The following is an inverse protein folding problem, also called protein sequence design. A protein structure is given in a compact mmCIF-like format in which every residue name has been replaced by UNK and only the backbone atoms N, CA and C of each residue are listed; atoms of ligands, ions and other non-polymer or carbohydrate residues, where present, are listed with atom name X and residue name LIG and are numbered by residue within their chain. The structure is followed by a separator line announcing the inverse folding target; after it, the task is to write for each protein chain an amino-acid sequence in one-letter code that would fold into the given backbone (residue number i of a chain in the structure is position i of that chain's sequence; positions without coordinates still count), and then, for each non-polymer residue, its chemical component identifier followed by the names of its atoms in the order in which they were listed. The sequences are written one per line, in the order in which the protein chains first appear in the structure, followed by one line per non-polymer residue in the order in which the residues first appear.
data_IF_101943513863
#
_entry.id   IF_101943513863
#
_cell.length_a   1.000
_cell.length_b   1.000
_cell.length_c   1.000
_cell.angle_alpha   90.00
_cell.angle_beta   90.00
_cell.angle_gamma   90.00
#
_symmetry.space_group_name_H-M   'P 1'
#
loop_
_entity.id
_entity.type
_entity.pdbx_description
1 polymer ?
#
# COMPACT_ATOMS: atom_id res chain seq x y z
N UNK A 1 -35.68 -12.60 -9.16
CA UNK A 1 -34.19 -12.59 -9.80
C UNK A 1 -34.30 -12.60 -11.46
N UNK A 2 -34.18 -11.74 -12.15
CA UNK A 2 -34.03 -12.28 -13.77
C UNK A 2 -32.75 -13.20 -13.99
N UNK A 3 -33.15 -14.21 -14.77
CA UNK A 3 -32.01 -15.05 -15.21
C UNK A 3 -31.54 -13.94 -15.88
N UNK A 4 -29.70 -14.08 -16.47
CA UNK A 4 -29.12 -13.14 -17.13
C UNK A 4 -29.52 -14.03 -18.45
N UNK A 5 -29.34 -13.90 -19.49
CA UNK A 5 -29.74 -14.98 -20.50
C UNK A 5 -28.91 -14.65 -21.67
N UNK A 6 -27.43 -15.55 -21.21
CA UNK A 6 -26.52 -15.26 -22.38
C UNK A 6 -26.51 -15.64 -23.46
N UNK A 7 -26.31 -14.82 -24.36
CA UNK A 7 -26.23 -15.62 -26.02
C UNK A 7 -25.66 -16.67 -26.36
N UNK A 8 -26.34 -17.54 -26.99
CA UNK A 8 -25.46 -18.94 -27.26
C UNK A 8 -24.59 -18.82 -28.19
N UNK A 9 -23.34 -19.75 -27.82
CA UNK A 9 -22.01 -19.12 -28.56
C UNK A 9 -21.01 -18.44 -27.66
N UNK A 10 -21.49 -17.29 -26.12
CA UNK A 10 -20.78 -17.08 -25.48
C UNK A 10 -20.40 -17.70 -24.34
N UNK A 11 -19.14 -17.55 -23.98
CA UNK A 11 -19.04 -17.60 -22.30
C UNK A 11 -20.06 -16.73 -21.55
N UNK A 12 -20.02 -17.42 -20.04
CA UNK A 12 -21.01 -16.58 -19.23
C UNK A 12 -19.57 -15.46 -19.08
N UNK A 13 -17.91 -15.75 -18.89
CA UNK A 13 -17.28 -15.00 -18.33
C UNK A 13 -17.29 -13.44 -19.55
N UNK A 14 -17.13 -13.93 -21.10
CA UNK A 14 -17.57 -13.02 -22.04
C UNK A 14 -18.57 -12.17 -22.08
N UNK A 15 -19.91 -12.67 -21.99
CA UNK A 15 -20.53 -11.96 -21.39
C UNK A 15 -20.53 -10.97 -20.63
N UNK A 16 -20.41 -11.00 -19.00
CA UNK A 16 -20.37 -10.23 -18.27
C UNK A 16 -18.70 -9.06 -18.15
N UNK A 17 -17.43 -9.59 -19.18
CA UNK A 17 -16.24 -8.88 -19.09
C UNK A 17 -16.51 -7.47 -20.36
N UNK A 18 -17.60 -7.75 -21.29
CA UNK A 18 -17.78 -7.12 -23.12
C UNK A 18 -19.08 -6.49 -23.18
N UNK A 19 -20.39 -6.95 -22.36
CA UNK A 19 -21.70 -6.81 -23.13
C UNK A 19 -22.97 -6.49 -21.52
N UNK A 20 -22.65 -6.60 -20.44
CA UNK A 20 -23.32 -6.66 -19.62
C UNK A 20 -22.84 -4.75 -18.99
N UNK A 21 -23.68 -4.73 -18.31
CA UNK A 21 -23.25 -2.93 -17.80
C UNK A 21 -21.68 -3.52 -16.59
N UNK A 22 -21.37 -1.90 -16.57
CA UNK A 22 -20.62 -2.18 -14.91
C UNK A 22 -21.21 -2.28 -13.82
N UNK A 23 -22.21 -2.14 -13.61
CA UNK A 23 -22.83 -2.72 -12.04
C UNK A 23 -23.17 -4.01 -12.39
N UNK A 24 -24.04 -4.89 -13.80
CA UNK A 24 -23.83 -6.40 -13.47
C UNK A 24 -22.67 -7.24 -13.13
N UNK A 25 -21.31 -6.87 -14.36
CA UNK A 25 -20.24 -7.09 -14.28
C UNK A 25 -19.56 -7.39 -12.65
N UNK A 26 -20.05 -6.09 -12.02
CA UNK A 26 -19.41 -5.61 -10.68
C UNK A 26 -19.94 -6.86 -9.50
N UNK A 27 -21.09 -7.27 -9.61
CA UNK A 27 -22.09 -7.95 -9.40
C UNK A 27 -22.00 -9.43 -9.24
N UNK A 28 -21.37 -9.66 -10.33
CA UNK A 28 -21.04 -11.23 -11.54
C UNK A 28 -19.59 -11.18 -10.38
N UNK A 29 -18.78 -10.15 -10.73
CA UNK A 29 -17.54 -10.73 -10.56
C UNK A 29 -16.80 -10.71 -8.97
N UNK A 30 -17.71 -10.20 -8.05
CA UNK A 30 -17.67 -10.15 -6.23
C UNK A 30 -17.83 -11.56 -6.55
N UNK A 31 -18.86 -12.75 -6.69
CA UNK A 31 -19.25 -14.26 -6.66
C UNK A 31 -18.31 -14.79 -7.13
N UNK A 32 -17.53 -14.41 -8.16
CA UNK A 32 -16.45 -15.73 -8.74
C UNK A 32 -15.53 -15.84 -7.80
N UNK A 33 -15.52 -17.31 -7.66
CA UNK A 33 -13.95 -18.31 -7.21
C UNK A 33 -12.85 -17.76 -8.09
N UNK A 34 -12.14 -17.01 -8.72
CA UNK A 34 -11.29 -16.18 -9.54
C UNK A 34 -10.08 -17.04 -8.58
N UNK A 35 -9.00 -16.90 -9.32
CA UNK A 35 -7.11 -17.57 -9.05
C UNK A 35 -6.98 -16.16 -8.24
N UNK A 36 -6.79 -16.33 -7.36
CA UNK A 36 -6.09 -15.31 -6.04
C UNK A 36 -4.35 -15.42 -6.48
N UNK A 37 -4.22 -14.12 -6.66
CA UNK A 37 -3.03 -14.06 -6.98
C UNK A 37 -2.13 -13.69 -5.91
N UNK A 38 -0.83 -13.83 -5.50
CA UNK A 38 -0.27 -13.39 -4.43
C UNK A 38 -0.05 -12.17 -4.03
N UNK A 39 0.18 -11.40 -3.56
CA UNK A 39 -0.20 -10.04 -2.84
C UNK A 39 0.82 -9.52 -2.04
N UNK A 40 1.80 -8.63 -2.20
CA UNK A 40 2.78 -7.70 -1.49
C UNK A 40 1.80 -6.86 -0.18
N UNK A 41 2.57 -7.44 0.95
CA UNK A 41 2.34 -6.01 2.21
C UNK A 41 2.67 -4.70 1.50
N UNK A 42 1.78 -3.98 1.69
CA UNK A 42 2.40 -2.36 1.28
C UNK A 42 2.79 -1.81 2.39
N UNK A 43 3.88 -1.46 2.41
CA UNK A 43 4.36 -0.51 3.73
C UNK A 43 4.70 1.26 3.01
N UNK A 44 4.76 2.12 4.21
CA UNK A 44 5.93 3.40 3.86
C UNK A 44 6.65 3.51 4.81
N UNK A 45 7.40 4.41 3.86
CA UNK A 45 8.75 4.52 4.61
C UNK A 45 9.17 5.98 5.10
N UNK A 46 8.93 6.88 5.41
CA UNK A 46 9.10 8.64 5.56
C UNK A 46 10.51 8.99 5.64
N UNK A 47 11.30 9.82 5.08
CA UNK A 47 12.24 10.05 4.77
C UNK A 47 12.13 11.71 5.34
N UNK A 48 11.95 11.66 6.42
CA UNK A 48 11.94 12.88 7.46
C UNK A 48 13.30 13.70 7.65
N UNK A 49 13.32 15.04 7.19
CA UNK A 49 14.79 15.70 7.14
C UNK A 49 13.92 17.46 7.51
N UNK A 50 15.16 17.84 8.07
CA UNK A 50 15.40 19.61 8.60
C UNK A 50 16.82 19.58 8.13
N UNK A 51 17.10 21.25 8.52
CA UNK A 51 18.27 22.21 8.31
C UNK A 51 18.23 22.36 9.52
N UNK A 52 19.47 21.94 10.30
CA UNK A 52 20.17 22.50 10.97
C UNK A 52 21.65 22.83 11.43
N UNK A 53 21.62 24.37 11.58
CA UNK A 53 23.23 24.61 11.38
C UNK A 53 23.57 24.73 9.87
N UNK A 54 22.86 24.45 8.86
CA UNK A 54 23.31 24.61 7.53
C UNK A 54 23.49 23.54 6.95
N UNK A 55 23.11 22.44 8.12
CA UNK A 55 23.39 20.78 7.62
C UNK A 55 22.14 19.98 8.07
N UNK A 56 21.93 19.38 6.63
CA UNK A 56 20.63 18.15 6.46
C UNK A 56 21.24 17.42 7.61
N UNK A 57 19.76 17.02 8.47
CA UNK A 57 20.04 16.05 9.28
C UNK A 57 18.12 15.47 9.17
N UNK A 58 18.48 13.48 9.28
CA UNK A 58 17.90 12.73 9.10
C UNK A 58 16.64 12.56 10.46
N UNK A 59 15.84 12.40 10.31
CA UNK A 59 14.65 11.44 11.10
C UNK A 59 14.78 10.00 11.26
N UNK A 60 15.60 9.75 12.28
CA UNK A 60 15.87 8.11 12.50
C UNK A 60 15.40 7.47 13.64
N UNK A 61 14.78 6.07 13.71
CA UNK A 61 14.14 5.65 14.65
C UNK A 61 15.32 4.33 14.77
N UNK A 62 15.71 4.22 15.92
CA UNK A 62 16.21 2.85 16.86
C UNK A 62 15.01 1.82 16.47
N UNK A 63 15.05 1.04 16.07
CA UNK A 63 14.46 -0.25 16.03
C UNK A 63 14.34 -1.13 17.23
N UNK A 64 13.52 -1.76 17.96
CA UNK A 64 12.71 -2.16 19.49
C UNK A 64 13.09 -3.56 19.16
N UNK A 65 12.62 -4.14 18.23
CA UNK A 65 12.09 -5.26 17.74
C UNK A 65 13.10 -5.68 16.31
N UNK A 66 12.63 -7.39 16.39
CA UNK A 66 13.37 -7.88 15.32
C UNK A 66 11.92 -7.82 13.84
N UNK A 67 12.44 -7.72 12.57
CA UNK A 67 13.90 -7.68 11.97
C UNK A 67 14.74 -6.43 12.16
N UNK A 68 16.19 -7.10 12.34
CA UNK A 68 16.93 -5.48 12.79
C UNK A 68 17.06 -5.05 13.69
N UNK A 69 16.73 -5.30 14.48
CA UNK A 69 16.42 -4.96 16.33
C UNK A 69 17.89 -3.79 17.05
N UNK A 70 17.79 -3.07 17.20
CA UNK A 70 18.75 -1.94 17.82
C UNK A 70 19.52 -1.70 16.18
N UNK A 71 19.04 -1.58 15.27
CA UNK A 71 19.12 -0.50 13.60
C UNK A 71 18.50 0.54 14.11
N UNK A 72 19.64 1.24 13.10
CA UNK A 72 18.83 2.47 12.38
C UNK A 72 17.96 2.48 11.35
N UNK A 73 16.25 3.06 11.62
CA UNK A 73 15.92 2.83 10.54
C UNK A 73 14.58 4.34 10.41
N UNK A 74 14.15 4.13 9.16
CA UNK A 74 13.14 5.25 8.76
C UNK A 74 12.14 5.33 9.76
N UNK A 75 11.20 5.98 9.64
CA UNK A 75 9.66 5.93 10.51
C UNK A 75 8.98 5.21 9.34
N UNK A 76 8.54 4.38 9.63
CA UNK A 76 7.21 3.57 8.92
C UNK A 76 6.62 2.12 8.94
N UNK A 77 5.88 1.99 8.24
CA UNK A 77 4.93 0.82 8.50
C UNK A 77 4.11 0.58 7.74
N UNK A 78 3.16 -0.46 7.49
CA UNK A 78 2.06 -1.13 7.25
C UNK A 78 0.93 0.10 6.92
N UNK A 79 0.16 -0.13 5.38
CA UNK A 79 -0.45 0.23 5.29
C UNK A 79 -1.65 -0.27 5.68
N UNK A 80 -3.06 0.85 6.21
CA UNK A 80 -4.34 -0.20 6.42
C UNK A 80 -4.97 0.43 5.05
N UNK A 81 -6.00 -0.99 4.86
CA UNK A 81 -6.85 -0.86 3.60
C UNK A 81 -7.17 0.44 3.31
N UNK A 82 -7.72 1.18 4.30
CA UNK A 82 -8.56 2.19 4.24
C UNK A 82 -7.74 3.73 4.00
N UNK A 83 -6.24 3.97 3.73
CA UNK A 83 -5.70 5.05 4.10
C UNK A 83 -5.04 5.03 2.40
N UNK A 84 -4.78 5.81 2.42
CA UNK A 84 -3.79 6.48 0.87
C UNK A 84 -2.42 6.02 1.66
N UNK A 85 -0.82 6.17 1.20
CA UNK A 85 0.46 6.36 1.16
C UNK A 85 0.88 7.30 2.01
N UNK A 86 0.18 8.63 2.02
CA UNK A 86 0.64 9.94 2.42
C UNK A 86 -0.14 9.93 3.89
N UNK A 87 -1.64 9.09 3.87
CA UNK A 87 -2.09 9.35 5.57
C UNK A 87 -1.39 8.46 6.44
N UNK A 88 -0.92 7.46 5.43
CA UNK A 88 -0.26 6.21 6.11
C UNK A 88 0.99 7.10 6.51
N UNK A 89 2.01 7.55 5.95
CA UNK A 89 2.88 7.88 6.45
C UNK A 89 2.73 9.11 7.97
N UNK A 90 1.76 9.87 7.55
CA UNK A 90 1.16 11.18 8.46
C UNK A 90 1.40 10.35 9.63
N UNK A 91 0.15 8.94 9.92
CA UNK A 91 -0.07 8.12 10.81
C UNK A 91 0.94 7.63 11.65
N UNK A 92 2.02 7.26 10.52
CA UNK A 92 2.97 6.63 11.79
C UNK A 92 3.82 7.18 11.86
N UNK A 93 4.73 8.64 11.55
CA UNK A 93 5.15 9.41 11.95
C UNK A 93 4.55 10.04 13.31
N UNK A 94 3.20 10.01 13.31
CA UNK A 94 2.96 10.14 14.58
C UNK A 94 2.89 9.37 15.74
N UNK A 95 2.23 7.98 15.25
CA UNK A 95 2.70 7.26 15.92
C UNK A 95 3.42 6.51 16.63
N UNK A 96 4.45 6.94 16.26
CA UNK A 96 6.44 6.56 16.36
C UNK A 96 7.06 7.33 16.92
N UNK A 97 6.81 9.03 16.63
CA UNK A 97 7.65 10.14 16.86
C UNK A 97 6.78 11.23 17.04
N UNK A 98 5.36 10.95 17.47
CA UNK A 98 4.50 12.12 18.25
C UNK A 98 5.09 13.65 16.99
N UNK A 99 5.13 13.49 15.73
CA UNK A 99 5.25 14.29 15.23
C UNK A 99 3.73 14.98 14.29
N UNK A 100 3.38 15.85 14.03
CA UNK A 100 2.24 15.99 12.65
C UNK A 100 2.71 16.77 11.86
N UNK A 101 2.61 15.98 10.86
CA UNK A 101 2.98 16.64 9.72
C UNK A 101 2.11 16.98 8.46
N UNK A 102 1.86 18.13 8.06
CA UNK A 102 0.96 18.61 7.11
C UNK A 102 0.93 17.52 5.67
N UNK A 103 -0.10 17.07 5.15
CA UNK A 103 -0.18 16.31 4.52
C UNK A 103 0.29 17.04 3.20
N UNK A 104 0.22 17.93 2.70
CA UNK A 104 0.90 19.10 1.57
C UNK A 104 2.39 19.02 1.48
N UNK A 105 3.35 18.55 2.77
CA UNK A 105 4.90 18.61 2.68
C UNK A 105 4.81 17.19 2.17
N UNK A 106 4.05 15.83 2.45
CA UNK A 106 4.52 14.71 2.21
C UNK A 106 4.34 14.22 0.78
N UNK A 107 5.59 14.11 0.02
CA UNK A 107 5.68 14.05 -1.30
C UNK A 107 5.88 12.40 -1.31
N UNK A 108 5.84 11.97 -2.66
CA UNK A 108 6.48 10.72 -2.63
C UNK A 108 7.84 10.84 -3.45
N UNK A 109 8.55 9.57 -3.00
CA UNK A 109 10.19 9.76 -3.52
C UNK A 109 10.42 8.77 -4.88
N UNK A 110 10.17 7.55 -4.09
CA UNK A 110 9.83 6.33 -4.68
C UNK A 110 9.70 5.23 -4.31
N UNK A 111 9.23 4.21 -5.36
CA UNK A 111 9.13 2.58 -4.58
C UNK A 111 9.65 1.91 -4.61
N UNK A 112 10.20 0.90 -3.66
CA UNK A 112 10.91 0.39 -3.60
C UNK A 112 10.18 -1.27 -3.65
N UNK A 113 10.85 -1.88 -4.71
CA UNK A 113 9.97 -3.67 -4.33
C UNK A 113 10.74 -4.49 -5.05
N UNK A 114 11.99 -4.37 -4.56
CA UNK A 114 13.07 -5.32 -4.80
C UNK A 114 12.93 -7.00 -3.91
N UNK A 115 12.71 -7.78 -4.76
CA UNK A 115 12.50 -8.93 -4.36
C UNK A 115 13.09 -9.43 -2.82
N UNK A 116 12.93 -9.65 -1.70
CA UNK A 116 13.65 -9.87 -0.62
C UNK A 116 14.32 -9.23 0.07
N UNK A 117 13.51 -7.66 0.01
CA UNK A 117 14.12 -6.85 0.73
C UNK A 117 13.74 -6.89 2.37
N UNK A 118 12.66 -7.60 2.79
CA UNK A 118 11.88 -7.47 4.13
C UNK A 118 12.22 -8.98 4.58
N UNK A 119 12.71 -9.96 5.26
CA UNK A 119 13.07 -10.64 5.66
C UNK A 119 11.70 -11.89 6.15
N UNK A 120 10.75 -11.28 6.67
CA UNK A 120 9.48 -11.76 6.83
C UNK A 120 8.30 -11.82 5.74
N UNK A 121 8.72 -11.52 4.59
CA UNK A 121 7.84 -11.79 3.20
C UNK A 121 7.63 -10.73 1.98
N UNK A 122 6.81 -10.82 1.86
CA UNK A 122 6.91 -10.13 -0.03
C UNK A 122 6.21 -8.69 0.71
N UNK A 123 7.27 -8.01 0.46
CA UNK A 123 6.82 -6.47 0.85
C UNK A 123 7.15 -5.31 -0.26
N UNK A 124 6.27 -4.52 -0.56
CA UNK A 124 6.58 -3.19 -1.66
C UNK A 124 6.27 -2.34 -0.53
N UNK A 125 7.27 -0.83 -0.70
CA UNK A 125 7.77 0.04 0.22
C UNK A 125 7.53 1.72 -0.81
N UNK A 126 6.34 2.12 -0.06
CA UNK A 126 6.36 3.61 -0.70
C UNK A 126 7.33 4.42 0.15
N UNK A 127 8.59 4.97 -0.38
CA UNK A 127 9.31 6.00 0.47
C UNK A 127 8.53 7.30 0.21
N UNK A 128 8.27 8.45 0.94
CA UNK A 128 7.68 9.52 1.00
C UNK A 128 8.85 10.73 1.56
#
# INVERSE_FOLDING_TARGET
MTETIIPAGMTEREYFEIHATEKEFLDWYCKQDLPQYEKPSVTVDMVAYCFVEGKIKLLLIRRKAHPYQNCLALVGGFMDKSEDARHACQREVREEVNLDLPLEKIEQLMTVSTPGRDPRGWTVTIAR
#
